data_IF_908935831273
#
_entry.id   IF_908935831273
#
_cell.length_a   1.000
_cell.length_b   1.000
_cell.length_c   1.000
_cell.angle_alpha   90.00
_cell.angle_beta   90.00
_cell.angle_gamma   90.00
#
_symmetry.space_group_name_H-M   'P 1'
#
loop_
_entity.id
_entity.type
_entity.pdbx_description
1 polymer ?
#
# COMPACT_ATOMS: atom_id res chain seq x y z
N UNK A 1 -15.80 5.14 19.57
CA UNK A 1 -16.09 6.35 19.28
C UNK A 1 -16.59 5.76 17.82
N UNK A 2 -17.51 6.29 17.36
CA UNK A 2 -17.89 6.10 15.90
C UNK A 2 -17.44 7.04 15.15
N UNK A 3 -16.91 5.99 14.08
CA UNK A 3 -16.20 6.93 12.62
C UNK A 3 -17.63 7.97 12.30
N UNK A 4 -17.25 9.28 11.90
CA UNK A 4 -18.44 9.78 10.95
C UNK A 4 -18.20 8.97 9.73
N UNK A 5 -19.52 9.38 9.08
CA UNK A 5 -19.92 8.92 7.67
C UNK A 5 -18.42 9.20 6.75
N UNK A 6 -18.08 10.31 6.65
CA UNK A 6 -16.73 10.75 5.73
C UNK A 6 -15.42 10.09 5.96
N UNK A 7 -15.22 9.80 7.35
CA UNK A 7 -14.32 8.79 7.38
C UNK A 7 -14.41 7.46 6.87
N UNK A 8 -15.63 6.81 7.27
CA UNK A 8 -15.91 5.45 6.72
C UNK A 8 -16.01 5.13 5.13
N UNK A 9 -16.41 6.48 4.31
CA UNK A 9 -16.38 6.45 3.03
C UNK A 9 -14.68 6.55 2.50
N UNK A 10 -14.26 7.69 3.14
CA UNK A 10 -12.36 7.71 2.80
C UNK A 10 -11.80 6.44 2.93
N UNK A 11 -12.26 5.32 4.31
CA UNK A 11 -11.70 4.11 4.95
C UNK A 11 -11.54 3.13 3.24
N UNK A 12 -13.34 3.31 2.68
CA UNK A 12 -13.75 2.28 1.95
C UNK A 12 -13.09 2.32 0.48
N UNK A 13 -13.01 3.48 0.32
CA UNK A 13 -12.12 4.05 -1.16
C UNK A 13 -10.79 3.64 -1.37
N UNK A 14 -10.14 3.92 0.15
CA UNK A 14 -8.62 3.78 0.03
C UNK A 14 -8.65 2.52 0.00
N UNK A 15 -9.23 1.19 0.82
CA UNK A 15 -9.15 -0.22 0.39
C UNK A 15 -9.10 -0.93 -0.77
N UNK A 16 -10.26 0.10 -1.06
CA UNK A 16 -10.64 -0.36 -2.88
C UNK A 16 -9.79 0.19 -3.39
N UNK A 17 -9.03 0.87 -3.46
CA UNK A 17 -7.63 1.69 -4.42
C UNK A 17 -6.64 0.54 -3.99
N UNK A 18 -6.15 -0.03 -2.96
CA UNK A 18 -4.91 -1.03 -2.76
C UNK A 18 -5.43 -1.87 -3.20
N UNK A 19 -6.85 -2.46 -3.10
CA UNK A 19 -6.85 -3.95 -3.31
C UNK A 19 -7.03 -3.76 -4.90
N UNK A 20 -7.58 -2.90 -5.56
CA UNK A 20 -7.17 -2.70 -6.64
C UNK A 20 -5.78 -3.03 -7.40
N UNK A 21 -5.02 -2.17 -6.68
CA UNK A 21 -3.04 -1.75 -6.90
C UNK A 21 -2.69 -2.85 -7.18
N UNK A 22 -2.77 -3.99 -5.88
CA UNK A 22 -2.40 -4.99 -5.51
C UNK A 22 -2.41 -6.35 -6.54
N UNK A 23 -3.91 -6.62 -7.27
CA UNK A 23 -4.64 -7.07 -8.43
C UNK A 23 -3.87 -6.83 -9.59
N UNK A 24 -3.08 -5.48 -9.81
CA UNK A 24 -2.47 -5.05 -11.12
C UNK A 24 -0.87 -5.38 -11.03
N UNK A 25 -0.05 -5.31 -9.74
CA UNK A 25 1.07 -5.60 -9.62
C UNK A 25 1.80 -6.92 -9.16
N UNK A 26 2.49 -7.40 -10.04
CA UNK A 26 3.43 -8.70 -10.02
C UNK A 26 4.89 -8.93 -9.73
N UNK A 27 4.90 -9.31 -8.45
CA UNK A 27 6.26 -9.41 -8.21
C UNK A 27 6.97 -10.56 -8.61
N UNK A 28 8.08 -10.42 -8.75
CA UNK A 28 8.79 -11.79 -8.95
C UNK A 28 8.95 -12.65 -8.49
N UNK A 29 9.19 -13.93 -8.67
CA UNK A 29 8.49 -15.07 -7.40
C UNK A 29 10.07 -15.25 -6.74
N UNK A 30 11.31 -14.81 -6.95
CA UNK A 30 12.23 -14.68 -6.09
C UNK A 30 12.18 -13.60 -4.93
N UNK A 31 11.40 -12.84 -5.45
CA UNK A 31 11.02 -11.50 -4.00
C UNK A 31 10.09 -11.86 -2.94
N UNK A 32 9.72 -13.17 -3.52
CA UNK A 32 8.13 -13.30 -2.92
C UNK A 32 8.76 -14.37 -1.37
N UNK A 33 8.32 -14.95 -0.49
CA UNK A 33 8.54 -16.16 0.62
C UNK A 33 7.69 -17.15 -0.37
N UNK A 34 7.92 -18.74 0.87
CA UNK A 34 7.57 -19.83 -0.08
C UNK A 34 5.73 -19.75 0.22
N UNK A 35 5.08 -20.31 -0.64
CA UNK A 35 3.39 -20.16 -0.82
C UNK A 35 2.98 -19.91 0.59
N UNK A 36 3.36 -21.63 0.69
CA UNK A 36 2.64 -21.58 2.29
C UNK A 36 3.36 -20.92 3.57
N UNK A 37 3.87 -20.23 3.17
CA UNK A 37 4.02 -19.08 4.36
C UNK A 37 3.28 -17.82 4.25
N UNK A 38 2.53 -17.24 2.94
CA UNK A 38 1.81 -16.41 2.69
C UNK A 38 2.66 -14.86 2.61
N UNK A 39 2.00 -13.51 2.65
CA UNK A 39 2.51 -12.62 2.10
C UNK A 39 1.82 -11.20 3.39
N UNK A 40 2.42 -10.53 3.67
CA UNK A 40 2.04 -9.74 4.77
C UNK A 40 1.98 -7.84 3.95
N UNK A 41 0.53 -7.56 4.05
CA UNK A 41 0.36 -5.78 4.14
C UNK A 41 0.71 -5.75 5.35
N UNK A 42 1.53 -4.53 5.86
CA UNK A 42 2.09 -3.46 6.84
C UNK A 42 1.18 -2.59 6.50
N UNK A 43 0.54 -2.17 7.66
CA UNK A 43 -0.38 -0.34 7.81
C UNK A 43 0.50 0.41 8.81
N UNK A 44 1.14 1.78 8.71
CA UNK A 44 1.72 2.37 9.56
C UNK A 44 1.04 3.42 10.41
N UNK A 45 1.07 3.59 11.10
CA UNK A 45 0.19 4.94 11.66
C UNK A 45 -0.54 4.60 12.84
N UNK A 46 -1.10 5.61 13.58
CA UNK A 46 -1.72 5.72 14.85
C UNK A 46 -3.01 5.10 14.84
N UNK A 47 -3.68 5.47 13.78
CA UNK A 47 -5.16 5.55 13.16
C UNK A 47 -5.40 4.40 12.38
N UNK A 48 -4.94 3.55 12.35
CA UNK A 48 -4.74 2.38 11.22
C UNK A 48 -5.98 1.06 11.66
N UNK A 49 -6.48 1.01 12.81
CA UNK A 49 -7.94 0.38 12.91
C UNK A 49 -8.35 0.14 12.12
N UNK A 50 -9.57 1.15 11.02
CA UNK A 50 -10.19 0.93 10.37
C UNK A 50 -10.05 0.49 9.15
N UNK A 51 -8.58 1.09 8.70
CA UNK A 51 -8.11 0.48 7.34
C UNK A 51 -7.88 -0.88 7.86
N UNK A 52 -7.28 -1.65 8.50
CA UNK A 52 -6.86 -3.04 8.36
C UNK A 52 -8.16 -3.77 9.01
N UNK A 53 -9.05 -3.56 9.43
CA UNK A 53 -10.70 -3.93 9.15
C UNK A 53 -11.02 -4.53 8.04
N UNK A 54 -11.25 -3.13 7.40
CA UNK A 54 -12.21 -3.28 6.05
C UNK A 54 -11.04 -3.86 4.78
N UNK A 55 -9.72 -3.89 5.11
CA UNK A 55 -8.52 -4.85 4.35
C UNK A 55 -8.87 -6.12 4.53
N UNK A 56 -8.99 -6.27 5.57
CA UNK A 56 -8.96 -7.51 5.99
C UNK A 56 -10.44 -8.29 5.59
N UNK A 57 -11.22 -7.35 5.75
CA UNK A 57 -12.98 -8.01 5.54
C UNK A 57 -12.64 -8.17 3.78
N UNK A 58 -12.26 -6.91 3.37
CA UNK A 58 -12.14 -7.42 1.50
C UNK A 58 -11.68 -8.34 1.09
N UNK A 59 -9.80 -8.43 1.34
CA UNK A 59 -9.58 -9.71 1.25
C UNK A 59 -9.78 -11.09 1.48
N UNK A 60 -10.78 -11.06 2.40
CA UNK A 60 -10.98 -12.28 2.73
C UNK A 60 -13.10 -12.93 1.73
N UNK A 61 -13.41 -11.55 1.61
CA UNK A 61 -14.33 -11.77 0.50
C UNK A 61 -14.21 -12.15 -0.85
N UNK A 62 -13.17 -11.02 -1.24
CA UNK A 62 -13.15 -11.36 -2.65
C UNK A 62 -12.01 -12.91 -3.02
N UNK A 63 -11.43 -13.18 -2.21
CA UNK A 63 -10.16 -14.34 -1.62
C UNK A 63 -9.04 -13.74 -2.66
N UNK A 64 -8.75 -12.66 -2.59
CA UNK A 64 -7.64 -11.97 -3.03
C UNK A 64 -5.99 -12.63 -2.22
N UNK A 65 -5.09 -13.10 -3.64
CA UNK A 65 -4.13 -13.49 -3.07
C UNK A 65 -3.04 -12.80 -4.05
N UNK A 66 -1.36 -12.94 -3.69
CA UNK A 66 -0.40 -11.91 -4.32
C UNK A 66 0.29 -13.46 -4.37
N UNK A 67 0.38 -13.75 -6.05
CA UNK A 67 1.00 -15.06 -6.96
C UNK A 67 1.13 -16.57 -5.95
N UNK A 68 -0.45 -16.69 -5.41
CA UNK A 68 -0.92 -17.71 -4.78
C UNK A 68 -1.10 -17.90 -3.35
N UNK A 69 -0.49 -16.88 -2.81
CA UNK A 69 0.13 -16.93 -1.49
C UNK A 69 -1.30 -15.53 -0.76
N UNK A 70 -1.81 -15.79 0.56
CA UNK A 70 -2.53 -15.85 1.20
C UNK A 70 -2.19 -14.34 1.89
N UNK A 71 -2.63 -13.51 1.89
CA UNK A 71 -2.85 -11.74 2.59
C UNK A 71 -3.05 -12.01 3.80
N UNK A 72 -2.03 -11.93 4.43
CA UNK A 72 -2.07 -11.13 5.99
C UNK A 72 -1.94 -9.73 6.43
N UNK A 73 -2.99 -8.85 7.38
CA UNK A 73 -2.97 -7.29 7.06
C UNK A 73 -2.02 -7.16 9.02
N UNK A 74 -0.90 -6.80 8.84
CA UNK A 74 -0.20 -6.31 9.94
C UNK A 74 -0.24 -5.08 10.02
N UNK A 75 0.09 -4.34 11.57
CA UNK A 75 -0.32 -3.35 11.97
C UNK A 75 1.16 -2.73 12.77
N UNK A 76 1.77 -1.78 12.57
CA UNK A 76 2.39 -0.59 13.41
C UNK A 76 2.41 0.37 13.17
N UNK A 77 3.24 1.31 14.50
CA UNK A 77 2.55 2.53 14.77
C UNK A 77 3.83 4.29 13.93
N UNK A 78 4.61 3.69 13.98
CA UNK A 78 5.66 4.45 13.44
C UNK A 78 7.22 3.71 12.55
N UNK A 79 7.90 4.61 12.56
CA UNK A 79 8.49 4.11 10.82
C UNK A 79 9.79 3.43 11.41
N UNK A 80 10.16 3.06 12.74
CA UNK A 80 11.10 2.49 13.49
C UNK A 80 11.03 1.16 13.22
N UNK A 81 9.18 1.11 13.86
CA UNK A 81 8.63 -0.59 13.73
C UNK A 81 8.47 -0.83 12.77
N UNK A 82 8.38 -0.35 11.83
CA UNK A 82 8.02 -0.47 10.43
C UNK A 82 9.22 -0.89 9.47
N UNK A 83 10.38 -0.60 10.15
CA UNK A 83 11.73 -1.05 9.49
C UNK A 83 12.08 -2.27 9.58
N UNK A 84 11.59 -2.34 11.54
CA UNK A 84 11.63 -4.14 11.54
C UNK A 84 10.94 -4.48 10.76
N UNK A 85 9.76 -4.79 10.56
CA UNK A 85 9.02 -5.35 9.59
C UNK A 85 9.11 -6.04 8.71
N UNK A 86 9.74 -4.11 7.99
CA UNK A 86 10.17 -5.29 6.39
C UNK A 86 11.41 -6.06 6.42
N UNK A 87 12.11 -6.83 7.74
CA UNK A 87 13.18 -7.38 7.34
C UNK A 87 12.32 -8.43 7.68
N UNK A 88 11.29 -8.34 7.68
CA UNK A 88 10.82 -10.19 7.10
C UNK A 88 10.02 -10.23 5.55
N UNK A 89 11.22 -11.06 4.90
CA UNK A 89 10.38 -10.83 3.64
C UNK A 89 9.05 -11.36 3.30
N UNK A 90 8.40 -11.89 4.12
CA UNK A 90 6.50 -11.92 4.25
C UNK A 90 6.39 -10.09 3.52
N UNK A 91 6.62 -9.19 4.13
CA UNK A 91 6.24 -8.07 4.34
C UNK A 91 6.42 -7.49 2.71
N UNK A 92 5.36 -7.26 1.42
CA UNK A 92 5.78 -6.93 0.39
C UNK A 92 5.05 -5.77 -0.11
N UNK A 93 4.00 -5.25 0.78
CA UNK A 93 3.33 -3.78 0.50
C UNK A 93 3.10 -3.30 1.83
N UNK A 94 3.46 -2.01 1.73
CA UNK A 94 3.43 -1.01 2.86
C UNK A 94 2.31 0.50 2.88
N UNK A 95 1.95 0.33 3.75
CA UNK A 95 0.97 1.53 3.29
C UNK A 95 1.03 2.62 4.59
N UNK A 96 1.77 3.84 4.39
CA UNK A 96 1.87 4.60 5.22
C UNK A 96 0.93 5.82 5.29
N UNK A 97 0.04 5.82 6.37
CA UNK A 97 -1.14 6.88 6.89
C UNK A 97 -0.90 7.82 7.01
N UNK A 98 -2.01 8.97 6.99
CA UNK A 98 -1.72 10.83 6.91
C UNK A 98 -0.45 10.76 7.97
N UNK A 99 -0.97 9.70 9.27
CA UNK A 99 -0.35 10.17 10.54
C UNK A 99 0.97 10.29 11.19
N UNK A 100 1.72 9.35 10.07
CA UNK A 100 3.26 9.28 9.87
C UNK A 100 3.89 10.34 9.21
N UNK A 101 3.34 11.16 8.25
CA UNK A 101 3.61 12.31 7.60
C UNK A 101 4.86 13.27 8.13
N UNK A 102 4.15 13.78 9.35
CA UNK A 102 4.96 14.86 10.33
C UNK A 102 6.07 13.80 11.06
N UNK A 103 6.42 12.65 11.14
CA UNK A 103 7.39 12.26 11.62
C UNK A 103 8.31 11.90 10.47
N UNK A 104 7.85 11.79 8.87
CA UNK A 104 8.44 11.45 7.66
C UNK A 104 10.20 11.77 8.14
N UNK A 105 10.11 13.24 8.33
CA UNK A 105 11.70 13.58 8.45
C UNK A 105 12.70 13.36 9.51
N UNK A 106 12.41 13.00 10.53
CA UNK A 106 12.90 12.81 11.82
C UNK A 106 13.23 10.82 11.54
N UNK A 107 12.64 9.78 11.25
CA UNK A 107 13.13 8.49 10.84
C UNK A 107 13.20 8.38 9.09
N UNK A 108 14.68 7.66 9.04
CA UNK A 108 14.38 6.98 7.73
C UNK A 108 13.87 5.81 7.49
N UNK A 109 13.10 5.58 6.10
CA UNK A 109 12.78 4.29 6.08
C UNK A 109 13.38 3.61 5.38
N UNK A 110 13.99 2.34 5.46
CA UNK A 110 14.96 1.39 4.65
C UNK A 110 13.62 0.60 3.82
N UNK A 111 14.15 1.17 2.21
CA UNK A 111 13.37 0.38 1.74
C UNK A 111 14.49 -0.79 1.02
N UNK A 112 13.67 -1.76 -0.07
CA UNK A 112 14.41 -3.16 -0.91
C UNK A 112 13.51 -3.21 -2.06
N UNK A 113 13.93 -4.27 -2.61
CA UNK A 113 13.53 -4.62 -3.80
C UNK A 113 12.62 -5.66 -3.57
N UNK A 114 11.40 -6.02 -4.20
CA UNK A 114 9.81 -6.09 -3.69
C UNK A 114 9.38 -5.53 -2.79
N UNK A 115 9.31 -4.58 -2.44
CA UNK A 115 8.68 -3.91 -1.51
C UNK A 115 8.08 -2.46 -2.04
N UNK A 116 6.60 -2.57 -2.04
CA UNK A 116 5.81 -1.40 -2.70
C UNK A 116 5.26 -0.82 -1.62
N UNK A 117 5.71 0.50 -1.79
CA UNK A 117 5.29 1.81 -0.74
C UNK A 117 3.98 2.62 -1.64
N UNK A 118 3.18 2.53 -0.61
CA UNK A 118 1.47 3.35 -0.56
C UNK A 118 1.28 4.22 -0.07
N UNK A 119 1.76 6.25 -0.07
CA UNK A 119 0.84 6.44 1.07
C UNK A 119 -0.30 6.98 0.90
N UNK A 120 -0.72 7.65 2.02
CA UNK A 120 -2.18 8.02 2.05
C UNK A 120 -1.95 9.39 2.12
N UNK A 121 -1.82 10.38 0.39
CA UNK A 121 -1.95 11.76 0.54
C UNK A 121 -0.80 12.04 -0.70
N UNK A 122 -0.59 12.93 -1.32
CA UNK A 122 0.00 13.34 -2.01
C UNK A 122 1.45 13.98 -1.95
N UNK A 123 1.51 13.97 -0.72
CA UNK A 123 2.92 14.45 -0.50
C UNK A 123 3.93 13.60 -0.20
N UNK A 124 3.37 12.15 0.01
CA UNK A 124 4.61 11.09 -0.30
C UNK A 124 4.87 10.69 -1.53
N UNK A 125 4.28 11.19 -2.40
CA UNK A 125 4.88 11.16 -3.84
C UNK A 125 6.27 11.81 -4.14
N UNK A 126 6.44 13.18 -3.32
CA UNK A 126 7.48 13.69 -3.37
C UNK A 126 9.28 13.06 -2.38
N UNK A 127 8.22 12.44 -1.94
CA UNK A 127 8.89 11.06 -0.62
C UNK A 127 9.73 9.61 -1.52
N UNK A 128 8.99 9.76 -2.89
CA UNK A 128 10.09 8.73 -3.83
C UNK A 128 8.99 7.38 -3.70
N UNK A 129 7.82 7.36 -3.28
CA UNK A 129 7.02 5.94 -2.92
C UNK A 129 6.32 5.56 -4.55
N UNK A 130 6.26 4.66 -4.01
CA UNK A 130 5.74 3.49 -5.74
C UNK A 130 4.04 4.19 -6.20
N UNK A 131 3.52 4.00 -5.09
CA UNK A 131 2.04 4.71 -5.16
C UNK A 131 1.60 6.04 -4.08
N UNK A 132 0.84 6.61 -4.54
CA UNK A 132 0.10 7.67 -3.32
C UNK A 132 -1.09 8.01 -4.02
N UNK A 133 -2.31 8.08 -2.68
CA UNK A 133 -3.52 8.28 -3.00
C UNK A 133 -3.88 9.94 -3.01
N UNK A 134 -4.46 10.37 -4.05
CA UNK A 134 -5.20 11.84 -3.69
C UNK A 134 -6.52 11.85 -4.00
N UNK A 135 -7.32 12.82 -3.88
CA UNK A 135 -8.40 13.24 -4.00
C UNK A 135 -8.39 14.07 -5.03
N UNK A 136 -9.01 13.93 -5.89
CA UNK A 136 -9.34 14.37 -7.45
C UNK A 136 -10.77 14.50 -7.72
N UNK A 137 -11.35 15.79 -7.58
CA UNK A 137 -12.75 15.60 -8.05
C UNK A 137 -13.92 15.08 -7.02
N UNK A 138 -13.50 14.81 -5.95
CA UNK A 138 -14.06 14.50 -4.93
C UNK A 138 -13.98 12.80 -5.18
N UNK A 139 -13.21 12.33 -5.80
CA UNK A 139 -12.69 10.79 -6.42
C UNK A 139 -11.61 10.84 -5.83
N UNK A 140 -10.97 9.75 -5.12
CA UNK A 140 -9.72 9.06 -4.59
C UNK A 140 -9.05 8.43 -5.79
N UNK A 141 -8.16 9.19 -6.41
CA UNK A 141 -7.23 8.47 -7.30
C UNK A 141 -5.77 8.21 -6.56
N UNK A 142 -5.29 7.24 -7.68
CA UNK A 142 -3.67 6.82 -7.44
C UNK A 142 -2.65 7.61 -8.30
N UNK A 143 -1.88 8.02 -7.61
CA UNK A 143 -0.44 8.67 -8.53
C UNK A 143 0.47 7.64 -8.54
N UNK A 144 1.11 7.31 -9.68
CA UNK A 144 2.09 6.01 -9.85
C UNK A 144 3.29 6.60 -10.27
N UNK A 145 4.52 5.84 -9.90
CA UNK A 145 5.93 6.51 -9.96
C UNK A 145 6.23 4.78 -10.66
N UNK A 146 7.07 5.18 -12.08
CA UNK A 146 6.67 3.78 -12.84
C UNK A 146 8.84 3.86 -12.48
N UNK A 147 9.33 4.68 -12.07
CA UNK A 147 10.69 4.82 -12.04
C UNK A 147 10.87 3.62 -10.33
N UNK A 148 10.03 3.98 -9.53
CA UNK A 148 10.20 3.44 -8.45
C UNK A 148 9.52 1.78 -8.10
N UNK A 149 8.58 1.92 -9.40
CA UNK A 149 8.06 0.38 -9.21
C UNK A 149 9.17 -0.77 -10.38
N UNK A 150 10.05 0.08 -11.28
CA UNK A 150 11.06 -0.63 -12.30
C UNK A 150 12.07 -0.57 -11.15
N UNK A 151 12.47 -0.23 -9.93
CA UNK A 151 13.61 -0.03 -8.77
C UNK A 151 13.62 -1.11 -7.80
N UNK A 152 12.35 -1.30 -7.69
CA UNK A 152 11.83 -2.21 -7.01
C UNK A 152 11.33 -3.66 -7.87
N UNK A 153 11.72 -3.81 -8.87
CA UNK A 153 11.33 -4.72 -9.98
C UNK A 153 9.87 -5.28 -9.46
N UNK A 154 9.09 -4.22 -9.97
CA UNK A 154 7.43 -4.96 -9.37
C UNK A 154 6.81 -4.61 -11.01
N UNK A 155 6.44 -5.43 -11.64
CA UNK A 155 5.61 -5.42 -12.99
C UNK A 155 4.26 -4.64 -12.62
N UNK A 156 4.04 -3.67 -13.62
CA UNK A 156 2.71 -3.01 -13.53
C UNK A 156 1.82 -3.12 -14.82
N UNK A 157 0.85 -3.69 -14.26
CA UNK A 157 -0.20 -4.07 -15.76
C UNK A 157 -0.40 -2.97 -16.32
N UNK A 158 -1.10 -2.99 -17.31
CA UNK A 158 -1.23 -1.64 -18.47
C UNK A 158 -2.89 -1.18 -18.12
N UNK A 159 -3.33 -2.49 -18.20
CA UNK A 159 -4.89 -2.30 -16.97
C UNK A 159 -5.01 -0.77 -15.97
N UNK A 160 -3.98 -1.20 -15.27
CA UNK A 160 -3.72 -0.27 -14.15
C UNK A 160 -3.20 0.80 -14.79
N UNK A 161 -2.56 1.37 -15.67
CA UNK A 161 -2.24 2.75 -15.95
C UNK A 161 -3.37 2.99 -16.86
N UNK A 162 -4.07 2.12 -17.64
CA UNK A 162 -5.48 2.54 -18.26
C UNK A 162 -6.81 2.70 -17.25
N UNK A 163 -6.50 2.97 -16.42
CA UNK A 163 -7.70 2.81 -15.24
C UNK A 163 -8.16 4.37 -14.95
N UNK A 164 -9.37 4.41 -14.95
CA UNK A 164 -9.54 5.73 -14.52
C UNK A 164 -9.19 6.34 -13.09
N UNK A 165 -8.94 5.22 -12.26
CA UNK A 165 -8.17 5.38 -10.99
C UNK A 165 -6.80 5.87 -11.19
N UNK A 166 -6.21 5.75 -12.16
CA UNK A 166 -4.49 6.96 -12.42
C UNK A 166 -5.21 8.24 -12.59
N UNK A 167 -4.40 8.80 -11.61
CA UNK A 167 -4.38 10.20 -11.64
C UNK A 167 -3.06 11.14 -12.76
N UNK A 168 -1.87 10.38 -12.16
CA UNK A 168 -0.83 10.72 -13.14
C UNK A 168 -0.01 9.92 -13.25
N UNK A 169 1.32 9.21 -13.96
CA UNK A 169 2.31 8.50 -14.10
C UNK A 169 3.12 9.29 -14.25
N UNK A 170 4.42 8.92 -13.03
CA UNK A 170 5.94 9.37 -12.92
C UNK A 170 7.00 8.56 -13.19
N UNK A 171 7.54 8.85 -14.21
CA UNK A 171 8.58 8.34 -15.13
C UNK A 171 10.38 8.56 -14.78
#
# INVERSE_FOLDING_TARGET
MNPTKAKLRMVNLETTVVIHSIKHLTWKESQLPPVQEGVKILVVGHDHCLLKERLQYLIAESNSKISERKIEVVTCSNIDEANHHTLDKQVVFVIFLRSVQEKWGEQEFIDRSGLVLYGQGKSFMRRGLNLCSRVDNNRLKISLNLKKMNSAEIEVDKKLLLSNRILSVHN
#
